data_IF_559727106080
#
_entry.id   IF_559727106080
#
_cell.length_a   1.000
_cell.length_b   1.000
_cell.length_c   1.000
_cell.angle_alpha   90.00
_cell.angle_beta   90.00
_cell.angle_gamma   90.00
#
_symmetry.space_group_name_H-M   'P 1'
#
loop_
_entity.id
_entity.type
_entity.pdbx_description
1 polymer ?
#
# COMPACT_ATOMS: atom_id res chain seq x y z
N UNK A 1 -18.93 44.78 16.71
CA UNK A 1 -17.96 43.80 17.42
C UNK A 1 -18.36 42.40 16.91
N UNK A 2 -19.76 41.95 16.58
CA UNK A 2 -19.71 40.33 16.37
C UNK A 2 -19.05 40.21 14.60
N UNK A 3 -19.61 41.32 13.74
CA UNK A 3 -18.52 40.55 12.50
C UNK A 3 -17.03 40.45 12.84
N UNK A 4 -16.50 41.03 13.41
CA UNK A 4 -14.92 40.49 13.38
C UNK A 4 -14.80 39.66 13.84
N UNK A 5 -15.70 38.96 14.99
CA UNK A 5 -15.84 37.32 15.50
C UNK A 5 -15.80 36.60 14.15
N UNK A 6 -16.80 36.89 13.58
CA UNK A 6 -17.20 35.99 12.12
C UNK A 6 -16.02 35.73 11.65
N UNK A 7 -15.60 36.82 10.92
CA UNK A 7 -14.80 37.14 9.96
C UNK A 7 -13.12 35.96 10.60
N UNK A 8 -13.33 36.16 12.24
CA UNK A 8 -12.00 35.65 12.85
C UNK A 8 -12.26 34.13 12.38
N UNK A 9 -13.22 33.40 12.64
CA UNK A 9 -14.32 31.79 12.99
C UNK A 9 -13.67 31.31 11.29
N UNK A 10 -14.32 32.32 9.96
CA UNK A 10 -14.19 31.72 8.89
C UNK A 10 -12.45 31.51 8.43
N UNK A 11 -11.96 32.71 8.88
CA UNK A 11 -10.64 32.33 8.52
C UNK A 11 -9.58 31.35 9.62
N UNK A 12 -9.78 30.65 10.64
CA UNK A 12 -9.94 29.80 11.28
C UNK A 12 -10.12 28.48 10.38
N UNK A 13 -11.92 28.81 9.93
CA UNK A 13 -11.92 27.13 9.34
C UNK A 13 -11.57 27.06 8.19
N UNK A 14 -11.02 28.29 7.14
CA UNK A 14 -10.50 28.18 5.83
C UNK A 14 -8.92 27.89 5.91
N UNK A 15 -8.48 28.13 7.11
CA UNK A 15 -6.99 28.10 7.75
C UNK A 15 -6.80 26.43 8.16
N UNK A 16 -8.14 25.73 8.84
CA UNK A 16 -7.74 24.33 9.00
C UNK A 16 -8.52 23.82 7.73
N UNK A 17 -8.63 24.01 6.77
CA UNK A 17 -9.17 23.38 5.53
C UNK A 17 -7.78 23.59 4.58
N UNK A 18 -7.34 24.50 4.37
CA UNK A 18 -5.88 24.63 3.85
C UNK A 18 -5.19 23.25 4.46
N UNK A 19 -4.97 23.29 5.78
CA UNK A 19 -3.76 22.58 6.56
C UNK A 19 -4.46 21.28 6.18
N UNK A 20 -5.41 20.98 5.99
CA UNK A 20 -6.26 19.39 6.34
C UNK A 20 -5.78 19.42 4.40
N UNK A 21 -5.68 20.27 3.66
CA UNK A 21 -5.62 19.83 2.41
C UNK A 21 -4.51 19.81 2.03
N UNK A 22 -2.94 20.34 2.47
CA UNK A 22 -1.81 20.33 2.73
C UNK A 22 -1.12 19.40 3.11
N UNK A 23 -1.81 18.46 4.17
CA UNK A 23 -1.50 17.35 4.52
C UNK A 23 -2.03 16.33 4.32
N UNK A 24 -3.37 16.06 3.30
CA UNK A 24 -3.81 15.39 2.44
C UNK A 24 -3.47 15.13 0.72
N UNK A 25 -2.11 14.81 1.03
CA UNK A 25 -1.94 14.07 -0.02
C UNK A 25 -2.33 12.70 0.42
N UNK A 26 -4.05 12.39 -0.04
CA UNK A 26 -4.71 11.57 0.15
C UNK A 26 -3.92 9.78 -0.51
N UNK A 27 -3.03 9.73 0.21
CA UNK A 27 -3.01 7.97 -0.36
C UNK A 27 -4.21 7.66 -0.53
N UNK A 28 -3.93 7.07 -1.79
CA UNK A 28 -5.17 6.44 -2.41
C UNK A 28 -4.73 5.32 -2.98
N UNK A 29 -5.63 4.15 -3.05
CA UNK A 29 -4.97 2.84 -4.12
C UNK A 29 -5.39 3.23 -5.80
N UNK A 30 -4.44 3.28 -6.22
CA UNK A 30 -4.70 3.75 -7.55
C UNK A 30 -4.85 2.17 -8.55
N UNK A 31 -5.43 2.17 -9.40
CA UNK A 31 -5.59 0.88 -10.26
C UNK A 31 -4.06 0.63 -11.06
N UNK A 32 -3.66 -0.26 -11.79
CA UNK A 32 -2.80 0.19 -12.85
C UNK A 32 -3.25 -0.66 -14.10
N UNK A 33 -4.06 -1.85 -14.28
CA UNK A 33 -4.66 -2.90 -14.90
C UNK A 33 -4.59 -4.26 -14.51
N UNK A 34 -3.37 -4.84 -15.64
CA UNK A 34 -3.05 -6.45 -15.60
C UNK A 34 -1.45 -6.50 -15.43
N UNK A 35 -1.08 -7.35 -13.95
CA UNK A 35 0.18 -7.35 -14.27
C UNK A 35 -0.15 -9.26 -13.98
N UNK A 36 0.77 -9.59 -14.75
CA UNK A 36 0.80 -11.40 -14.79
C UNK A 36 -0.53 -12.03 -14.71
N UNK A 37 -1.53 -11.76 -15.34
CA UNK A 37 -2.85 -11.84 -15.80
C UNK A 37 -3.27 -11.58 -14.19
N UNK A 38 -2.82 -10.89 -13.41
CA UNK A 38 -3.29 -10.56 -11.63
C UNK A 38 -4.17 -8.96 -12.16
N UNK A 39 -4.78 -8.45 -11.26
CA UNK A 39 -5.71 -6.89 -11.60
C UNK A 39 -4.19 -6.24 -10.19
N UNK A 40 -3.85 -5.24 -11.26
CA UNK A 40 -3.00 -4.75 -10.10
C UNK A 40 -3.03 -3.47 -9.40
N UNK A 41 -2.55 -3.09 -8.11
CA UNK A 41 -3.17 -2.00 -7.58
C UNK A 41 -1.97 -1.27 -7.03
N UNK A 42 -1.76 -0.07 -6.69
CA UNK A 42 -0.70 0.05 -5.85
C UNK A 42 -1.40 1.46 -5.03
N UNK A 43 -0.50 1.56 -3.79
CA UNK A 43 -0.94 2.18 -2.34
C UNK A 43 0.52 2.75 -1.88
N UNK A 44 0.82 3.92 -1.65
CA UNK A 44 1.90 4.99 -1.14
C UNK A 44 0.86 5.53 -0.09
N UNK A 45 1.88 5.20 1.09
CA UNK A 45 1.45 5.14 2.72
C UNK A 45 -0.07 5.15 2.54
N UNK A 46 -0.36 3.75 2.93
CA UNK A 46 -1.56 3.12 2.89
C UNK A 46 -1.76 3.34 4.78
N UNK A 47 -2.93 3.47 4.97
CA UNK A 47 -3.09 3.47 6.47
C UNK A 47 -3.31 1.87 6.59
N UNK A 48 -2.82 1.21 7.75
CA UNK A 48 -2.79 -0.47 7.79
C UNK A 48 -4.23 -0.77 7.92
N UNK A 49 -4.72 0.07 8.82
CA UNK A 49 -6.34 -0.50 9.11
C UNK A 49 -7.26 -0.63 8.38
N UNK A 50 -7.23 0.47 7.28
CA UNK A 50 -7.61 0.75 5.94
C UNK A 50 -7.71 -0.55 4.66
N UNK A 51 -6.00 -0.31 4.66
CA UNK A 51 -5.71 -1.57 3.92
C UNK A 51 -6.22 -2.88 4.47
N UNK A 52 -6.49 -3.15 5.44
CA UNK A 52 -6.26 -4.44 6.13
C UNK A 52 -8.03 -5.11 5.27
N UNK A 53 -8.82 -3.56 5.35
CA UNK A 53 -9.96 -3.81 5.13
C UNK A 53 -10.22 -3.73 3.47
N UNK A 54 -9.32 -3.36 2.78
CA UNK A 54 -9.57 -3.33 1.61
C UNK A 54 -9.13 -4.66 0.61
N UNK A 55 -8.02 -5.45 1.69
CA UNK A 55 -8.00 -6.67 1.10
C UNK A 55 -8.51 -7.55 1.11
N UNK A 56 -9.47 -7.68 2.27
CA UNK A 56 -10.38 -7.94 2.65
C UNK A 56 -11.81 -7.84 1.99
N UNK A 57 -12.19 -7.35 1.12
CA UNK A 57 -13.11 -6.85 0.60
C UNK A 57 -12.55 -7.40 -0.93
N UNK A 58 -11.59 -7.70 -1.41
CA UNK A 58 -10.85 -8.16 -2.66
C UNK A 58 -11.66 -9.78 -3.02
N UNK A 59 -12.60 -9.73 -4.32
CA UNK A 59 -13.60 -11.10 -4.39
C UNK A 59 -12.03 -12.02 -5.09
N UNK A 60 -10.83 -12.25 -5.05
CA UNK A 60 -9.98 -12.89 -5.56
C UNK A 60 -8.94 -13.51 -4.74
N UNK A 61 -8.11 -14.45 -5.11
CA UNK A 61 -7.14 -14.32 -3.81
C UNK A 61 -5.91 -12.90 -4.24
N UNK A 62 -5.51 -12.28 -3.52
CA UNK A 62 -4.84 -11.08 -3.16
C UNK A 62 -3.32 -12.08 -2.79
N UNK A 63 -2.50 -11.28 -3.63
CA UNK A 63 -0.70 -10.91 -3.01
C UNK A 63 -0.94 -9.95 -2.73
N UNK A 64 -0.13 -9.84 -1.63
CA UNK A 64 0.41 -8.38 -1.04
C UNK A 64 2.18 -8.18 -1.12
N UNK A 65 2.68 -7.78 -2.29
CA UNK A 65 4.13 -6.98 -2.08
C UNK A 65 4.29 -5.60 -1.73
N UNK A 66 4.71 -5.48 -0.42
CA UNK A 66 4.71 -3.96 0.40
C UNK A 66 6.14 -4.39 1.24
N UNK A 67 6.65 -3.13 1.94
CA UNK A 67 7.81 -3.23 2.53
C UNK A 67 7.40 -3.57 4.09
N UNK A 68 8.62 -3.67 4.30
CA UNK A 68 8.60 -4.36 5.96
C UNK A 68 8.09 -4.15 6.74
N UNK A 69 7.62 -2.51 6.86
CA UNK A 69 7.41 -1.68 8.42
C UNK A 69 5.37 -2.14 7.88
N UNK A 70 5.13 -1.96 6.51
CA UNK A 70 3.31 -2.02 6.75
C UNK A 70 3.07 -4.16 6.83
N UNK A 71 4.07 -4.90 6.41
CA UNK A 71 3.56 -6.27 6.25
C UNK A 71 3.56 -6.64 7.89
N UNK A 72 4.88 -6.03 8.25
CA UNK A 72 5.10 -5.98 9.93
C UNK A 72 3.59 -5.87 11.05
N UNK A 73 3.47 -4.51 10.52
CA UNK A 73 2.38 -3.82 11.17
C UNK A 73 1.03 -3.93 11.19
N UNK A 74 0.59 -5.46 9.91
CA UNK A 74 -0.38 -5.49 9.72
C UNK A 74 -0.36 -6.89 10.54
N UNK A 75 0.38 -7.47 9.75
CA UNK A 75 0.84 -9.28 10.95
C UNK A 75 0.56 -8.82 12.72
N UNK A 76 0.89 -7.96 13.14
CA UNK A 76 1.24 -7.39 14.68
C UNK A 76 -0.49 -7.43 14.88
N UNK A 77 -1.04 -6.60 14.44
CA UNK A 77 -2.51 -5.98 14.58
C UNK A 77 -3.67 -7.22 14.53
N UNK A 78 -3.85 -7.66 13.35
CA UNK A 78 -4.56 -8.80 12.61
C UNK A 78 -4.35 -10.11 13.02
N UNK A 79 -3.02 -10.85 13.14
CA UNK A 79 -2.76 -11.58 13.23
C UNK A 79 -3.32 -12.66 12.33
N UNK A 80 -4.40 -13.94 12.80
CA UNK A 80 -4.88 -14.95 12.66
C UNK A 80 -6.27 -14.61 12.04
N UNK A 81 -7.11 -13.20 13.29
CA UNK A 81 -8.32 -13.18 12.82
C UNK A 81 -8.51 -12.24 11.34
N UNK A 82 -7.91 -11.96 10.60
CA UNK A 82 -8.64 -11.34 9.26
C UNK A 82 -7.85 -12.16 8.14
N UNK A 83 -9.00 -12.47 7.38
CA UNK A 83 -8.82 -13.04 5.55
C UNK A 83 -7.34 -12.79 5.25
N UNK A 84 -6.44 -13.61 5.15
CA UNK A 84 -5.21 -13.58 4.49
C UNK A 84 -5.01 -13.24 3.33
N UNK A 85 -4.26 -12.43 2.51
CA UNK A 85 -3.82 -12.34 1.40
C UNK A 85 -2.87 -14.52 0.90
N UNK A 86 -2.97 -14.69 0.14
CA UNK A 86 -2.50 -16.10 -0.13
C UNK A 86 -1.01 -16.05 0.04
N UNK A 87 -0.24 -14.40 -0.26
CA UNK A 87 0.89 -14.56 -0.25
C UNK A 87 1.99 -13.40 0.01
N UNK A 88 2.38 -13.23 1.28
CA UNK A 88 2.83 -11.84 1.38
C UNK A 88 4.18 -11.90 0.90
N UNK A 89 4.84 -10.88 0.31
CA UNK A 89 5.96 -10.78 -0.54
C UNK A 89 6.70 -9.09 0.13
N UNK A 90 8.01 -8.89 0.56
CA UNK A 90 8.43 -8.22 1.37
C UNK A 90 9.70 -7.61 0.70
N UNK A 91 9.78 -6.69 -0.20
CA UNK A 91 10.91 -6.34 -0.27
C UNK A 91 11.69 -4.61 0.65
N UNK A 92 13.05 -4.83 0.34
CA UNK A 92 13.75 -4.20 1.15
C UNK A 92 14.86 -4.61 2.44
N UNK A 93 15.84 -4.15 2.90
CA UNK A 93 16.68 -4.37 3.75
C UNK A 93 15.77 -4.47 5.28
N UNK A 94 15.42 -5.48 5.59
CA UNK A 94 14.89 -6.49 6.70
C UNK A 94 16.06 -7.07 7.61
N UNK A 95 16.38 -6.65 9.02
CA UNK A 95 16.83 -7.88 10.00
C UNK A 95 16.37 -8.44 10.66
N UNK A 96 15.20 -8.83 10.57
CA UNK A 96 14.37 -9.33 12.17
C UNK A 96 13.01 -10.28 12.01
N UNK A 97 12.95 -10.07 10.61
CA UNK A 97 10.95 -10.50 10.25
C UNK A 97 10.55 -11.62 9.58
N UNK A 98 11.85 -12.43 9.06
CA UNK A 98 11.52 -13.98 8.18
C UNK A 98 11.68 -14.91 9.31
N UNK A 99 11.82 -15.09 10.58
CA UNK A 99 12.29 -16.54 11.16
C UNK A 99 10.86 -17.02 11.32
N UNK A 100 9.82 -16.51 11.73
CA UNK A 100 8.59 -17.31 12.12
C UNK A 100 7.24 -17.68 11.21
N UNK A 101 7.04 -16.96 9.68
CA UNK A 101 5.98 -16.48 8.81
C UNK A 101 6.69 -17.11 7.46
N UNK A 102 5.12 -17.66 6.94
CA UNK A 102 5.28 -17.99 5.31
C UNK A 102 5.57 -16.42 4.35
N UNK A 103 6.14 -15.79 4.66
CA UNK A 103 6.72 -14.57 3.55
C UNK A 103 7.91 -14.84 3.43
N UNK A 104 7.94 -14.05 1.78
CA UNK A 104 8.54 -14.42 0.75
C UNK A 104 9.59 -12.45 0.45
N UNK A 105 10.91 -13.00 1.46
CA UNK A 105 11.77 -11.74 1.46
C UNK A 105 12.66 -11.63 0.46
N UNK A 106 12.90 -10.18 -0.01
CA UNK A 106 13.56 -9.98 -1.74
C UNK A 106 14.26 -8.61 -0.74
N UNK A 107 15.74 -8.47 -1.30
CA UNK A 107 16.47 -7.09 -0.58
C UNK A 107 15.87 -6.22 -2.10
N UNK A 108 15.84 -6.31 -3.10
CA UNK A 108 15.52 -5.42 -4.19
C UNK A 108 13.81 -5.75 -4.76
N UNK A 109 13.38 -4.62 -4.77
CA UNK A 109 12.15 -4.46 -5.57
C UNK A 109 11.70 -5.45 -7.11
N UNK A 110 12.88 -5.27 -7.58
CA UNK A 110 13.21 -6.35 -8.98
C UNK A 110 13.13 -7.49 -8.80
N UNK A 111 13.61 -8.20 -7.45
CA UNK A 111 13.57 -9.54 -7.37
C UNK A 111 11.86 -9.76 -6.91
N UNK A 112 11.63 -8.98 -6.44
CA UNK A 112 10.29 -9.25 -5.87
C UNK A 112 9.49 -9.24 -6.61
N UNK A 113 9.20 -8.24 -7.51
CA UNK A 113 8.51 -8.27 -9.10
C UNK A 113 8.84 -9.59 -9.52
N UNK A 114 10.00 -9.63 -9.98
CA UNK A 114 10.66 -11.00 -10.89
C UNK A 114 9.71 -12.39 -10.52
N UNK A 115 10.02 -12.34 -9.05
CA UNK A 115 9.52 -13.73 -8.05
C UNK A 115 7.73 -13.45 -8.36
N UNK A 116 7.15 -12.66 -8.86
CA UNK A 116 6.06 -12.82 -9.11
C UNK A 116 5.29 -13.36 -10.61
N UNK A 117 6.67 -13.48 -11.50
CA UNK A 117 6.43 -14.21 -12.49
C UNK A 117 5.89 -15.83 -12.45
N UNK A 118 6.62 -16.27 -10.86
CA UNK A 118 5.90 -17.56 -10.35
C UNK A 118 4.58 -18.11 -10.12
N UNK A 119 3.69 -17.15 -9.92
CA UNK A 119 3.00 -17.12 -9.82
C UNK A 119 1.60 -16.96 -10.99
N UNK A 120 0.83 -17.62 -10.85
CA UNK A 120 -0.26 -18.01 -12.22
C UNK A 120 -1.53 -18.13 -12.06
N UNK A 121 -2.03 -17.39 -11.22
CA UNK A 121 -3.56 -17.55 -10.39
C UNK A 121 -4.38 -16.42 -10.95
N UNK A 122 -5.39 -16.61 -11.86
CA UNK A 122 -6.42 -16.05 -12.38
C UNK A 122 -7.72 -16.40 -12.25
N UNK A 123 -8.58 -15.51 -11.83
CA UNK A 123 -8.32 -14.33 -11.22
C UNK A 123 -7.71 -14.26 -10.23
N UNK A 124 -7.07 -13.34 -10.15
CA UNK A 124 -5.90 -12.78 -9.02
C UNK A 124 -5.81 -11.15 -8.74
N UNK A 125 -5.61 -10.80 -7.39
CA UNK A 125 -5.02 -9.24 -7.26
C UNK A 125 -3.68 -9.00 -7.06
N UNK A 126 -3.23 -8.30 -7.13
CA UNK A 126 -1.80 -8.01 -7.04
C UNK A 126 -1.87 -6.70 -6.54
N UNK A 127 -1.31 -6.57 -4.95
CA UNK A 127 -1.23 -5.09 -3.96
C UNK A 127 -0.48 -5.11 -3.74
N UNK A 128 0.44 -3.72 -4.48
CA UNK A 128 1.61 -3.18 -4.17
C UNK A 128 1.86 -1.91 -3.11
N UNK A 129 2.26 -2.09 -2.31
CA UNK A 129 2.09 -0.81 -0.94
C UNK A 129 3.95 -0.67 -0.73
N UNK A 130 4.27 1.05 -0.71
CA UNK A 130 5.30 1.16 0.14
C UNK A 130 5.06 2.49 0.44
N UNK A 131 5.29 2.98 1.68
CA UNK A 131 5.70 4.06 2.68
C UNK A 131 6.60 4.92 3.62
N UNK A 132 8.17 3.93 3.05
CA UNK A 132 9.66 4.36 3.62
C UNK A 132 10.29 5.63 2.55
N UNK A 133 11.26 6.00 3.04
CA UNK A 133 11.79 7.17 1.99
C UNK A 133 12.13 6.97 0.39
N UNK A 134 12.02 5.82 0.42
CA UNK A 134 12.54 4.90 -1.07
C UNK A 134 11.08 5.17 -1.61
N UNK A 135 10.08 4.93 -1.01
CA UNK A 135 8.43 4.69 -1.13
C UNK A 135 7.98 5.69 -2.63
N UNK A 136 8.71 6.61 -3.09
CA UNK A 136 7.93 7.14 -4.40
C UNK A 136 8.67 6.66 -5.16
N UNK A 137 10.22 6.21 -5.16
CA UNK A 137 10.68 5.21 -5.89
C UNK A 137 10.36 3.98 -6.30
N UNK A 138 10.08 3.63 -5.29
CA UNK A 138 9.12 2.00 -5.65
C UNK A 138 7.98 2.19 -6.00
N UNK A 139 6.50 3.08 -6.10
CA UNK A 139 6.14 3.73 -6.39
C UNK A 139 6.03 4.29 -8.06
N UNK A 140 6.80 4.69 -8.49
CA UNK A 140 7.30 5.20 -9.63
C UNK A 140 7.62 3.55 -10.64
N UNK A 141 9.00 3.06 -9.63
CA UNK A 141 9.32 1.44 -10.60
C UNK A 141 8.12 0.98 -10.59
N UNK A 142 7.27 0.07 -10.20
CA UNK A 142 6.14 -0.74 -10.26
C UNK A 142 5.18 0.38 -11.42
N UNK A 143 5.30 1.76 -11.08
CA UNK A 143 4.11 1.96 -12.51
C UNK A 143 4.28 1.93 -13.55
N UNK A 144 6.49 2.42 -13.79
CA UNK A 144 7.13 1.94 -15.02
C UNK A 144 6.59 0.67 -15.59
N UNK A 145 5.82 -0.72 -14.89
CA UNK A 145 5.78 -2.16 -15.66
C UNK A 145 4.27 -1.77 -16.38
N UNK A 146 4.07 -0.70 -16.28
CA UNK A 146 2.66 -0.58 -16.81
C UNK A 146 2.52 0.12 -18.15
N UNK A 147 3.79 1.10 -18.23
CA UNK A 147 4.02 1.83 -19.45
C UNK A 147 4.62 1.48 -20.27
N UNK A 148 5.52 -0.11 -20.08
CA UNK A 148 5.60 -1.15 -21.22
C UNK A 148 5.43 -2.37 -21.57
N UNK A 149 3.41 -2.18 -21.32
CA UNK A 149 2.54 -3.29 -21.79
C UNK A 149 1.81 -2.38 -22.80
#
# INVERSE_FOLDING_TARGET
MIEKEFDKIRSAIAKAQELSQSSSSVSSLRSHGKLFGMDAFSWHNPNISVLAKTIESFPFKTIWLGNYAEIDAHINLYGDNCKKPVDYIVYGECQDIVINKDIKHFVDIKQAIDHLNNFSFTPGILVFTASDSDGPYSMNYFSSLFSKL
#
